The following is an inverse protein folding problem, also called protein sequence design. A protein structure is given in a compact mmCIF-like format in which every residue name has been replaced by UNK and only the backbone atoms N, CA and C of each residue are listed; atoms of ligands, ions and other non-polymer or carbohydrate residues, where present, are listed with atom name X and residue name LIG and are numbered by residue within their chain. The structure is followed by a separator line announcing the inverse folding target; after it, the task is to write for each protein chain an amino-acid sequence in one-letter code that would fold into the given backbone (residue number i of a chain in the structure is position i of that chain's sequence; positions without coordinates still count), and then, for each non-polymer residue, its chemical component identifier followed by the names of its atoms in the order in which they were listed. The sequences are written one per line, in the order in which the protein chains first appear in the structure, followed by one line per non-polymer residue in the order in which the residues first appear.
data_IF_598122120966
#
_entry.id   IF_598122120966
#
_cell.length_a   1.000
_cell.length_b   1.000
_cell.length_c   1.000
_cell.angle_alpha   90.00
_cell.angle_beta   90.00
_cell.angle_gamma   90.00
#
_symmetry.space_group_name_H-M   'P 1'
#
loop_
_entity.id
_entity.type
_entity.pdbx_description
1 polymer ?
#
# COMPACT_ATOMS: atom_id res chain seq x y z
N UNK A 1 10.87 -62.02 61.56
CA UNK A 1 10.32 -61.35 60.86
C UNK A 1 10.83 -60.00 60.38
N UNK A 2 11.33 -59.18 61.24
CA UNK A 2 11.53 -57.55 61.26
C UNK A 2 12.23 -57.04 60.22
N UNK A 3 13.46 -58.10 59.81
CA UNK A 3 14.33 -58.12 58.75
C UNK A 3 14.12 -57.53 57.64
N UNK A 4 13.19 -58.32 57.43
CA UNK A 4 12.55 -58.29 55.84
C UNK A 4 11.28 -56.89 55.31
N UNK A 5 10.76 -56.57 55.83
CA UNK A 5 9.75 -55.42 56.27
C UNK A 5 10.83 -54.13 55.51
N UNK A 6 11.95 -54.10 57.01
CA UNK A 6 12.73 -52.57 56.49
C UNK A 6 13.28 -52.37 55.21
N UNK A 7 13.61 -53.60 54.66
CA UNK A 7 14.34 -53.49 53.04
C UNK A 7 13.34 -53.58 52.34
N UNK A 8 12.36 -53.93 52.37
CA UNK A 8 10.68 -53.81 51.65
C UNK A 8 10.78 -52.30 51.41
N UNK A 9 10.51 -51.55 52.62
CA UNK A 9 10.37 -49.81 52.63
C UNK A 9 11.06 -49.17 51.74
N UNK A 10 12.37 -49.54 52.11
CA UNK A 10 13.43 -48.62 51.44
C UNK A 10 14.07 -48.85 49.92
N UNK A 11 13.13 -49.91 49.35
CA UNK A 11 13.35 -50.42 48.05
C UNK A 11 12.33 -49.47 47.71
N UNK A 12 10.98 -49.55 47.83
CA UNK A 12 9.80 -49.00 47.43
C UNK A 12 10.36 -47.32 47.89
N UNK A 13 10.80 -46.77 48.97
CA UNK A 13 11.16 -45.52 48.67
C UNK A 13 12.02 -44.60 47.62
N UNK A 14 13.32 -45.83 47.70
CA UNK A 14 14.05 -45.35 46.77
C UNK A 14 13.40 -45.36 45.13
N UNK A 15 12.53 -46.21 45.01
CA UNK A 15 11.85 -46.37 43.56
C UNK A 15 11.17 -45.17 43.45
N UNK A 16 10.03 -44.81 44.37
CA UNK A 16 9.37 -43.53 44.16
C UNK A 16 10.17 -42.33 44.44
N UNK A 17 11.47 -42.08 45.04
CA UNK A 17 12.09 -41.31 44.97
C UNK A 17 13.05 -41.11 43.18
N UNK A 18 13.18 -42.14 42.70
CA UNK A 18 13.48 -42.22 41.21
C UNK A 18 12.79 -41.68 40.19
N UNK A 19 11.10 -42.45 40.78
CA UNK A 19 9.79 -42.16 39.66
C UNK A 19 10.16 -40.33 39.22
N UNK A 20 10.10 -39.44 41.00
CA UNK A 20 10.33 -38.08 41.21
C UNK A 20 10.63 -37.49 40.24
N UNK A 21 12.66 -38.02 40.73
CA UNK A 21 13.40 -37.53 39.81
C UNK A 21 13.41 -37.66 38.63
N UNK A 22 13.09 -38.64 38.14
CA UNK A 22 12.46 -38.47 36.59
C UNK A 22 11.60 -37.32 36.03
N UNK A 23 10.27 -37.88 37.17
CA UNK A 23 9.20 -36.75 36.31
C UNK A 23 9.81 -35.21 36.72
N UNK A 24 10.58 -35.05 37.57
CA UNK A 24 11.42 -33.49 37.57
C UNK A 24 11.84 -33.53 36.48
N UNK A 25 13.24 -34.08 36.12
CA UNK A 25 13.61 -33.46 34.43
C UNK A 25 12.92 -33.56 33.18
N UNK A 26 12.06 -34.47 33.58
CA UNK A 26 11.01 -34.91 32.40
C UNK A 26 9.76 -33.25 32.41
N UNK A 27 9.93 -32.08 33.71
CA UNK A 27 9.18 -31.60 33.67
C UNK A 27 10.03 -29.92 33.56
N UNK A 28 11.58 -30.31 33.99
CA UNK A 28 12.58 -29.23 33.19
C UNK A 28 12.67 -29.11 32.15
N UNK A 29 13.08 -30.25 31.28
CA UNK A 29 12.70 -30.32 30.13
C UNK A 29 11.82 -29.80 29.40
N UNK A 30 10.33 -29.98 29.57
CA UNK A 30 9.00 -29.16 28.65
C UNK A 30 9.59 -27.78 29.12
N UNK A 31 10.09 -27.06 30.57
CA UNK A 31 9.70 -26.11 31.04
C UNK A 31 10.55 -25.22 29.83
N UNK A 32 12.08 -25.78 29.45
CA UNK A 32 12.91 -25.69 28.81
C UNK A 32 12.42 -25.55 27.07
N UNK A 33 11.71 -26.81 26.63
CA UNK A 33 10.85 -26.67 25.43
C UNK A 33 10.17 -25.24 25.45
N UNK A 34 9.01 -24.79 26.60
CA UNK A 34 7.82 -24.22 25.79
C UNK A 34 8.75 -22.59 26.38
N UNK A 35 9.75 -22.29 27.02
CA UNK A 35 10.62 -21.04 27.12
C UNK A 35 10.97 -20.82 25.61
N UNK A 36 11.18 -21.45 25.03
CA UNK A 36 12.52 -21.62 23.73
C UNK A 36 10.93 -21.25 22.40
N UNK A 37 9.83 -22.13 22.58
CA UNK A 37 8.73 -22.31 21.72
C UNK A 37 8.27 -20.53 22.07
N UNK A 38 8.19 -19.65 23.27
CA UNK A 38 7.35 -18.56 23.15
C UNK A 38 8.62 -17.46 22.96
N UNK A 39 9.91 -18.07 23.13
CA UNK A 39 10.78 -16.54 22.57
C UNK A 39 10.49 -16.54 20.97
N UNK A 40 10.20 -17.82 19.94
CA UNK A 40 10.50 -18.68 18.49
C UNK A 40 8.85 -17.38 18.51
N UNK A 41 7.80 -17.38 19.11
CA UNK A 41 6.60 -16.51 18.61
C UNK A 41 6.84 -15.28 18.86
N UNK A 42 7.20 -14.82 20.14
CA UNK A 42 7.50 -13.53 19.97
C UNK A 42 7.96 -12.61 18.83
N UNK A 43 9.26 -12.92 18.53
CA UNK A 43 10.17 -13.02 16.98
C UNK A 43 9.39 -12.79 15.78
N UNK A 44 8.23 -14.28 15.82
CA UNK A 44 7.16 -14.21 14.85
C UNK A 44 6.54 -12.95 14.47
N UNK A 45 5.68 -13.00 16.07
CA UNK A 45 4.72 -11.68 16.12
C UNK A 45 5.30 -9.86 16.15
N UNK A 46 6.97 -9.74 16.45
CA UNK A 46 7.40 -8.46 16.10
C UNK A 46 7.49 -8.45 14.64
N UNK A 47 8.17 -8.88 14.09
CA UNK A 47 8.22 -9.35 12.60
C UNK A 47 7.03 -8.96 11.73
N UNK A 48 5.51 -9.83 12.19
CA UNK A 48 4.60 -9.42 11.75
C UNK A 48 4.15 -8.42 11.97
N UNK A 49 4.02 -7.66 13.01
CA UNK A 49 3.44 -6.30 13.65
C UNK A 49 4.69 -5.43 12.46
N UNK A 50 5.33 -5.28 12.31
CA UNK A 50 6.64 -4.11 11.74
C UNK A 50 5.65 -4.60 10.20
N UNK A 51 5.85 -5.71 9.95
CA UNK A 51 5.18 -6.02 8.13
C UNK A 51 3.68 -5.27 8.03
N UNK A 52 2.95 -5.46 8.85
CA UNK A 52 1.41 -4.99 8.83
C UNK A 52 2.10 -3.21 9.10
N UNK A 53 2.33 -2.78 9.92
CA UNK A 53 3.00 -1.21 9.99
C UNK A 53 3.28 -0.73 8.41
N UNK A 54 3.85 -1.67 7.48
CA UNK A 54 4.47 -1.26 6.43
C UNK A 54 3.41 -1.29 5.18
N UNK A 55 2.37 -2.17 5.47
CA UNK A 55 1.23 -2.36 4.38
C UNK A 55 0.30 -1.31 4.84
N UNK A 56 0.27 -0.77 6.16
CA UNK A 56 -0.91 -0.15 6.43
C UNK A 56 -0.53 1.31 5.63
N UNK A 57 1.00 1.81 5.80
CA UNK A 57 1.46 2.67 5.13
C UNK A 57 1.64 2.84 3.51
N UNK A 58 1.55 2.09 3.02
CA UNK A 58 1.73 1.56 1.74
C UNK A 58 0.33 1.79 1.24
N UNK A 59 -0.74 1.17 2.19
CA UNK A 59 -2.09 1.21 1.82
C UNK A 59 -2.61 2.78 1.68
N UNK A 60 -2.25 3.63 2.88
CA UNK A 60 -2.58 4.52 2.99
C UNK A 60 -2.04 5.78 1.70
N UNK A 61 -1.05 5.14 1.77
CA UNK A 61 -0.86 5.79 0.34
C UNK A 61 -1.44 6.43 -1.18
N UNK A 62 -1.63 4.51 -1.02
CA UNK A 62 -2.48 4.04 -2.43
C UNK A 62 -3.73 4.55 -2.24
N UNK A 63 -4.50 4.97 -1.14
CA UNK A 63 -5.83 5.60 -1.01
C UNK A 63 -5.71 6.45 -1.41
N UNK A 64 -4.98 7.72 -0.27
CA UNK A 64 -4.64 9.12 -1.00
C UNK A 64 -4.48 9.30 -2.43
N UNK A 65 -3.76 8.45 -3.38
CA UNK A 65 -3.54 8.03 -4.58
C UNK A 65 -5.00 8.17 -5.40
N UNK A 66 -5.67 7.39 -4.97
CA UNK A 66 -6.78 7.13 -5.40
C UNK A 66 -7.85 8.28 -5.09
N UNK A 67 -7.90 8.57 -3.78
CA UNK A 67 -8.59 9.88 -3.57
C UNK A 67 -8.52 11.17 -4.61
N UNK A 68 -7.26 11.63 -4.43
CA UNK A 68 -6.91 12.45 -5.62
C UNK A 68 -7.86 12.05 -7.27
N UNK A 69 -7.30 10.69 -7.58
CA UNK A 69 -7.77 10.56 -8.81
C UNK A 69 -9.04 10.90 -8.73
N UNK A 70 -10.12 9.96 -8.26
CA UNK A 70 -11.08 10.36 -8.10
C UNK A 70 -12.03 11.34 -8.19
N UNK A 71 -11.10 12.54 -6.84
CA UNK A 71 -11.61 14.06 -6.99
C UNK A 71 -11.33 14.68 -8.74
N UNK A 72 -10.38 14.15 -9.33
CA UNK A 72 -10.12 14.49 -11.15
C UNK A 72 -11.23 14.42 -11.60
N UNK A 73 -12.25 13.46 -11.33
CA UNK A 73 -12.89 12.66 -11.80
C UNK A 73 -14.44 13.02 -11.44
N UNK A 74 -14.51 13.66 -10.34
CA UNK A 74 -15.96 13.42 -9.17
C UNK A 74 -16.27 15.05 -9.43
N UNK A 75 -15.43 16.20 -9.70
CA UNK A 75 -15.81 17.10 -10.18
C UNK A 75 -16.66 17.41 -11.46
N UNK A 76 -17.55 17.14 -11.69
CA UNK A 76 -18.91 17.30 -12.48
C UNK A 76 -18.74 18.39 -13.94
N UNK A 77 -17.04 19.36 -13.29
CA UNK A 77 -17.07 19.89 -14.33
C UNK A 77 -15.01 19.60 -14.50
N UNK A 78 -14.38 18.81 -14.89
CA UNK A 78 -13.19 18.32 -14.69
C UNK A 78 -12.68 19.44 -15.10
N UNK A 79 -12.75 20.67 -14.66
CA UNK A 79 -11.80 21.52 -15.19
C UNK A 79 -10.91 22.08 -14.28
N UNK A 80 -9.47 21.84 -15.44
CA UNK A 80 -8.05 22.39 -14.96
C UNK A 80 -7.76 23.99 -15.46
N UNK A 81 -7.52 23.93 -14.03
CA UNK A 81 -6.80 25.85 -14.70
C UNK A 81 -4.98 26.31 -14.45
N UNK A 82 -4.49 26.48 -15.83
CA UNK A 82 -3.36 26.63 -16.16
C UNK A 82 -3.02 27.91 -16.20
N UNK A 83 -1.33 28.79 -15.80
CA UNK A 83 -1.01 29.27 -15.91
C UNK A 83 -0.76 29.48 -17.83
N UNK A 84 -1.66 31.04 -17.98
CA UNK A 84 -1.19 31.21 -19.29
C UNK A 84 -0.04 32.30 -19.58
N UNK A 85 1.34 31.61 -20.30
CA UNK A 85 2.42 31.65 -20.84
C UNK A 85 2.48 32.16 -22.13
N UNK A 86 1.20 32.94 -22.29
CA UNK A 86 1.13 33.26 -24.04
C UNK A 86 0.73 32.08 -24.75
N UNK A 87 0.59 31.53 -24.14
CA UNK A 87 0.01 29.93 -25.18
C UNK A 87 -1.13 30.79 -26.48
N UNK A 88 -0.42 30.37 -27.85
CA UNK A 88 -1.69 30.57 -28.85
C UNK A 88 -2.65 29.59 -28.89
N UNK A 89 -3.57 29.71 -27.77
CA UNK A 89 -5.25 28.65 -28.10
C UNK A 89 -5.99 30.33 -27.54
N UNK A 90 -7.36 29.41 -28.33
CA UNK A 90 -8.64 30.36 -28.11
C UNK A 90 -9.61 29.50 -27.28
N UNK A 91 -10.52 30.51 -27.18
CA UNK A 91 -11.87 29.62 -26.46
C UNK A 91 -12.28 28.70 -27.19
N UNK A 92 -12.75 27.75 -26.68
CA UNK A 92 -13.60 26.19 -27.30
C UNK A 92 -12.66 25.73 -28.33
N UNK A 93 -11.42 25.93 -28.32
CA UNK A 93 -10.48 24.97 -29.30
C UNK A 93 -10.62 23.80 -28.47
N UNK A 94 -10.13 22.51 -29.58
CA UNK A 94 -10.00 21.41 -28.91
C UNK A 94 -8.48 20.89 -28.67
N UNK A 95 -7.92 20.06 -27.34
CA UNK A 95 -6.74 20.15 -27.01
C UNK A 95 -6.68 18.78 -27.48
N UNK A 96 -5.28 17.87 -27.25
CA UNK A 96 -4.98 16.70 -27.72
C UNK A 96 -4.10 16.23 -26.16
N UNK A 97 -4.12 15.25 -25.76
CA UNK A 97 -3.27 14.11 -24.90
C UNK A 97 -1.98 13.77 -25.91
N UNK A 98 -0.97 14.19 -25.94
CA UNK A 98 0.23 13.28 -26.38
C UNK A 98 0.62 13.10 -25.73
N UNK A 99 1.72 12.03 -26.34
CA UNK A 99 2.69 11.18 -24.94
C UNK A 99 4.26 11.97 -25.95
N UNK A 100 4.80 12.77 -24.71
CA UNK A 100 5.85 13.39 -24.91
C UNK A 100 7.51 12.63 -23.97
N UNK A 101 7.71 11.66 -24.78
CA UNK A 101 9.15 10.80 -24.14
C UNK A 101 8.32 9.95 -23.40
N UNK A 102 9.28 9.39 -22.07
CA UNK A 102 8.63 8.83 -20.72
C UNK A 102 7.11 9.59 -20.62
N UNK A 103 6.55 10.61 -20.58
CA UNK A 103 5.66 11.53 -19.55
C UNK A 103 4.17 11.36 -20.69
N UNK A 104 3.21 12.20 -20.16
CA UNK A 104 2.15 12.79 -21.27
C UNK A 104 1.83 14.29 -20.64
N UNK A 105 1.36 14.72 -21.76
CA UNK A 105 0.91 16.09 -22.09
C UNK A 105 -0.11 16.31 -22.85
N UNK A 106 -0.47 17.77 -22.30
CA UNK A 106 -1.89 18.24 -23.20
C UNK A 106 -1.03 19.40 -24.13
N UNK A 107 -1.40 18.93 -25.40
CA UNK A 107 -0.95 19.74 -26.30
C UNK A 107 -2.41 20.50 -27.45
N UNK A 108 -1.54 22.09 -28.03
CA UNK A 108 -2.47 22.21 -29.11
C UNK A 108 -2.36 21.33 -30.36
N UNK A 109 -3.05 22.57 -31.05
CA UNK A 109 -3.04 21.75 -32.76
C UNK A 109 -1.38 22.05 -33.14
N UNK A 110 -1.25 23.12 -32.72
CA UNK A 110 0.49 23.56 -33.01
C UNK A 110 1.13 22.58 -32.48
N UNK A 111 0.92 21.75 -32.10
CA UNK A 111 1.96 21.01 -30.84
C UNK A 111 2.80 21.96 -29.46
N UNK A 112 2.06 23.09 -29.50
CA UNK A 112 2.56 24.00 -28.35
C UNK A 112 2.31 22.97 -26.78
N UNK A 113 3.09 22.79 -26.10
CA UNK A 113 2.82 21.99 -24.86
C UNK A 113 2.04 22.86 -23.25
N UNK A 114 1.18 22.70 -23.34
CA UNK A 114 0.40 23.42 -22.05
C UNK A 114 0.47 23.31 -20.77
N UNK A 115 0.39 21.62 -20.53
CA UNK A 115 0.84 20.95 -19.30
C UNK A 115 1.67 19.99 -19.54
N UNK A 116 2.43 19.26 -18.73
CA UNK A 116 2.87 18.02 -18.66
C UNK A 116 2.51 17.39 -17.17
N UNK A 117 2.20 15.99 -17.32
CA UNK A 117 1.35 15.26 -16.46
C UNK A 117 3.16 15.09 -15.38
N UNK A 118 2.28 14.63 -14.35
CA UNK A 118 3.73 14.38 -13.38
C UNK A 118 3.19 12.65 -13.70
N UNK A 119 4.76 12.04 -13.44
CA UNK A 119 4.89 10.09 -13.56
C UNK A 119 4.15 9.46 -13.06
N UNK A 120 4.02 9.89 -12.01
CA UNK A 120 2.41 9.39 -11.49
C UNK A 120 1.02 9.16 -11.73
N UNK A 121 0.79 9.64 -12.45
CA UNK A 121 -0.35 10.11 -13.23
C UNK A 121 -0.45 9.05 -14.59
N UNK A 122 0.82 8.22 -15.01
CA UNK A 122 1.15 7.60 -16.60
C UNK A 122 0.11 6.25 -16.43
N UNK A 123 0.10 5.72 -15.64
CA UNK A 123 -0.92 4.69 -15.73
C UNK A 123 -2.67 4.93 -15.83
N UNK A 124 -3.36 5.84 -14.99
CA UNK A 124 -4.34 6.74 -15.47
C UNK A 124 -4.03 7.40 -16.70
N UNK A 125 -3.15 8.22 -17.34
CA UNK A 125 -3.10 8.45 -18.77
C UNK A 125 -3.35 7.43 -19.92
N UNK A 126 -2.89 6.38 -19.89
CA UNK A 126 -2.79 5.40 -20.21
C UNK A 126 -4.02 4.54 -20.53
N UNK A 127 -4.46 4.70 -19.48
CA UNK A 127 -6.08 4.15 -19.74
C UNK A 127 -6.87 5.22 -20.06
N UNK A 128 -6.59 6.04 -19.89
CA UNK A 128 -7.11 7.45 -20.71
C UNK A 128 -7.51 6.87 -22.07
N UNK A 129 -6.64 7.00 -22.52
CA UNK A 129 -6.33 6.85 -24.01
C UNK A 129 -6.72 5.87 -24.58
N UNK A 130 -7.39 5.03 -24.06
CA UNK A 130 -8.38 3.77 -24.83
C UNK A 130 -9.89 4.20 -24.17
N UNK A 131 -9.87 5.32 -23.48
CA UNK A 131 -11.70 5.51 -23.42
C UNK A 131 -12.05 6.88 -24.35
N UNK A 132 -13.14 6.86 -25.07
CA UNK A 132 -13.40 8.08 -25.90
C UNK A 132 -13.77 9.73 -24.46
N UNK A 133 -12.44 10.33 -25.09
CA UNK A 133 -12.31 11.92 -23.98
C UNK A 133 -12.07 12.97 -24.87
N UNK A 134 -12.49 13.84 -24.04
CA UNK A 134 -12.73 15.13 -24.94
C UNK A 134 -12.04 16.30 -23.99
N UNK A 135 -10.70 16.63 -24.33
CA UNK A 135 -10.30 17.72 -23.63
C UNK A 135 -10.48 19.69 -24.44
N UNK A 136 -11.39 20.72 -23.90
CA UNK A 136 -11.34 21.52 -24.57
C UNK A 136 -11.46 22.85 -23.89
N UNK A 137 -10.82 24.29 -24.47
CA UNK A 137 -10.60 25.30 -23.95
C UNK A 137 -11.97 26.11 -23.61
N UNK A 138 -12.14 26.83 -22.48
CA UNK A 138 -13.18 26.96 -21.80
C UNK A 138 -12.64 28.52 -21.72
N UNK A 139 -12.28 29.29 -21.17
CA UNK A 139 -11.67 30.32 -21.36
C UNK A 139 -9.95 30.83 -21.35
N UNK A 140 -9.74 31.39 -21.55
CA UNK A 140 -8.03 32.47 -21.84
C UNK A 140 -8.26 33.68 -21.26
N UNK A 141 -7.63 34.23 -20.05
CA UNK A 141 -7.17 34.98 -19.72
C UNK A 141 -5.68 35.41 -19.66
N UNK A 142 -5.57 37.27 -19.97
CA UNK A 142 -3.99 36.98 -20.26
C UNK A 142 -3.25 36.32 -18.43
N UNK A 143 -3.71 36.00 -17.71
CA UNK A 143 -2.91 35.19 -16.06
C UNK A 143 -3.46 33.78 -16.97
N UNK A 144 -4.29 33.18 -17.47
CA UNK A 144 -4.98 32.02 -17.53
C UNK A 144 -5.69 31.28 -18.29
N UNK A 145 -5.97 29.97 -18.33
CA UNK A 145 -5.77 28.99 -19.26
C UNK A 145 -7.03 28.37 -18.46
N UNK A 146 -8.18 28.29 -18.96
CA UNK A 146 -9.12 27.31 -18.24
C UNK A 146 -9.44 25.80 -19.15
N UNK A 147 -8.71 25.19 -18.81
CA UNK A 147 -9.33 23.74 -19.83
C UNK A 147 -10.30 22.54 -19.36
N UNK A 148 -11.56 22.10 -19.93
CA UNK A 148 -12.26 21.52 -19.55
C UNK A 148 -11.81 20.36 -20.00
N UNK A 149 -12.12 18.29 -19.32
CA UNK A 149 -11.77 17.61 -19.12
C UNK A 149 -13.06 16.80 -19.49
N UNK A 150 -13.67 15.96 -20.72
CA UNK A 150 -14.15 15.25 -20.46
C UNK A 150 -14.31 13.73 -20.90
N UNK A 151 -14.66 13.11 -19.94
CA UNK A 151 -14.69 11.29 -20.82
C UNK A 151 -16.25 11.37 -21.16
N UNK A 152 -16.12 10.66 -22.17
CA UNK A 152 -17.71 10.43 -23.02
C UNK A 152 -17.59 9.06 -22.71
N UNK A 153 -19.25 9.34 -21.69
CA UNK A 153 -19.65 7.76 -21.31
C UNK A 153 -20.74 6.90 -22.76
N UNK A 154 -20.42 6.17 -22.94
CA UNK A 154 -20.97 5.42 -24.67
C UNK A 154 -22.11 4.56 -23.37
#
# INVERSE_FOLDING_TARGET
MKKRENSNLKFLSNFYYKLKERRLKDLEQKIQNLKEEIEKEKLLKDRSAVYLDKLLEENKALKEHYEQQVKLLAKRNNTITLKNNNYNVKQWENLTLAKIGSNYAIQTKAMETLYVFEDDMKDFLQLLQTLDYSIIVLSVDSSRVVIQFRIKEN
#
